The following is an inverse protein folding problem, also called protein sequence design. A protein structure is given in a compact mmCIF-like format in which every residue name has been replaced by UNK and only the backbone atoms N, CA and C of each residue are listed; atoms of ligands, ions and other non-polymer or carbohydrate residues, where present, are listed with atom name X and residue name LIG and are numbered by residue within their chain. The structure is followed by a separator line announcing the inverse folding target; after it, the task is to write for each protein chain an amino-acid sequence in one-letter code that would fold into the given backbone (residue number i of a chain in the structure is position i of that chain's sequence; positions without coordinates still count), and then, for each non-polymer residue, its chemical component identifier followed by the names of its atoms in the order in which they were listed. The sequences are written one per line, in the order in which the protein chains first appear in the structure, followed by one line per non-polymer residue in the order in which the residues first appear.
data_IF_547224547613
#
_entry.id   IF_547224547613
#
_cell.length_a   1.000
_cell.length_b   1.000
_cell.length_c   1.000
_cell.angle_alpha   90.00
_cell.angle_beta   90.00
_cell.angle_gamma   90.00
#
_symmetry.space_group_name_H-M   'P 1'
#
loop_
_entity.id
_entity.type
_entity.pdbx_description
1 polymer ?
#
# COMPACT_ATOMS: atom_id res chain seq x y z
N UNK A 1 7.99 36.26 -26.48
CA UNK A 1 8.50 35.81 -24.92
C UNK A 1 7.51 35.72 -24.31
N UNK A 2 7.19 34.68 -23.64
CA UNK A 2 6.28 34.35 -22.29
C UNK A 2 6.44 35.01 -20.92
N UNK A 3 5.41 35.61 -20.48
CA UNK A 3 5.68 36.46 -19.17
C UNK A 3 6.13 35.84 -17.92
N UNK A 4 7.26 35.91 -17.71
CA UNK A 4 7.93 35.09 -16.56
C UNK A 4 7.54 35.73 -15.24
N UNK A 5 6.59 35.19 -14.66
CA UNK A 5 5.94 35.89 -13.31
C UNK A 5 7.16 35.39 -12.15
N UNK A 6 7.43 36.63 -11.79
CA UNK A 6 8.77 36.82 -10.87
C UNK A 6 8.18 36.02 -9.72
N UNK A 7 7.32 35.62 -8.95
CA UNK A 7 6.73 34.74 -8.10
C UNK A 7 6.33 33.49 -8.48
N UNK A 8 6.17 32.86 -9.52
CA UNK A 8 5.87 31.56 -10.06
C UNK A 8 6.22 30.49 -8.92
N UNK A 9 7.28 30.39 -8.59
CA UNK A 9 7.61 28.96 -7.99
C UNK A 9 7.30 29.62 -6.38
N UNK A 10 6.95 30.53 -5.64
CA UNK A 10 6.69 31.07 -4.40
C UNK A 10 4.93 30.58 -4.73
N UNK A 11 3.98 30.79 -5.38
CA UNK A 11 3.27 30.24 -5.37
C UNK A 11 2.47 28.79 -6.20
N UNK A 12 3.80 28.57 -6.96
CA UNK A 12 3.69 26.82 -7.15
C UNK A 12 4.22 26.02 -5.89
N UNK A 13 4.59 26.91 -4.84
CA UNK A 13 4.90 25.64 -3.75
C UNK A 13 3.48 26.09 -2.31
N UNK A 14 3.29 26.88 -2.52
CA UNK A 14 1.91 27.42 -1.84
C UNK A 14 0.92 26.57 -2.31
N UNK A 15 0.68 26.21 -3.45
CA UNK A 15 -0.60 25.37 -3.98
C UNK A 15 0.34 23.85 -4.05
N UNK A 16 0.96 23.77 -3.76
CA UNK A 16 1.80 22.58 -3.19
C UNK A 16 1.50 21.82 -1.69
N UNK A 17 1.92 23.22 -0.65
CA UNK A 17 1.70 23.31 0.75
C UNK A 17 0.13 23.23 1.00
N UNK A 18 -0.87 23.96 -0.06
CA UNK A 18 -1.97 24.01 0.73
C UNK A 18 -2.49 22.48 -0.07
N UNK A 19 -2.32 22.08 -1.26
CA UNK A 19 -2.30 20.25 -1.19
C UNK A 19 -2.02 19.42 -0.47
N UNK A 20 -0.83 19.47 0.09
CA UNK A 20 -0.39 18.76 1.19
C UNK A 20 -0.85 19.17 2.28
N UNK A 21 -1.47 19.55 2.85
CA UNK A 21 -2.56 20.09 3.49
C UNK A 21 -3.70 19.55 4.19
N UNK A 22 -4.08 20.14 2.65
CA UNK A 22 -5.56 19.85 2.24
C UNK A 22 -5.96 18.05 2.44
N UNK A 23 -5.20 17.33 1.30
CA UNK A 23 -5.40 16.15 0.97
C UNK A 23 -4.86 15.05 1.75
N UNK A 24 -3.66 15.26 2.65
CA UNK A 24 -2.83 14.56 3.60
C UNK A 24 -3.12 14.40 4.58
N UNK A 25 -3.19 15.93 5.18
CA UNK A 25 -4.07 15.98 6.88
C UNK A 25 -5.43 16.20 6.81
N UNK A 26 -6.32 16.74 5.84
CA UNK A 26 -7.39 16.75 5.75
C UNK A 26 -7.98 15.98 5.44
N UNK A 27 -7.89 15.50 3.75
CA UNK A 27 -9.61 14.75 3.08
C UNK A 27 -8.82 13.22 3.65
N UNK A 28 -7.92 12.44 3.58
CA UNK A 28 -7.46 11.20 4.76
C UNK A 28 -7.71 11.62 6.04
N UNK A 29 -7.82 12.54 6.71
CA UNK A 29 -7.98 12.85 8.17
C UNK A 29 -7.51 12.30 8.95
N UNK A 30 -7.72 11.37 9.72
CA UNK A 30 -7.02 10.59 10.71
C UNK A 30 -7.20 9.68 10.81
N UNK A 31 -6.93 8.40 11.62
CA UNK A 31 -6.95 7.12 11.00
C UNK A 31 -8.45 6.67 10.62
N UNK A 32 -9.13 7.00 10.61
CA UNK A 32 -11.27 6.21 10.09
C UNK A 32 -11.17 6.45 8.89
N UNK A 33 -10.81 7.55 7.96
CA UNK A 33 -11.22 7.90 6.77
C UNK A 33 -10.11 6.92 5.53
N UNK A 34 -8.88 6.62 6.10
CA UNK A 34 -7.93 6.08 5.08
C UNK A 34 -8.34 4.68 5.44
N UNK A 35 -8.80 4.07 6.71
CA UNK A 35 -9.20 2.95 6.69
C UNK A 35 -10.27 2.45 5.60
N UNK A 36 -11.24 3.50 5.46
CA UNK A 36 -12.51 3.22 4.89
C UNK A 36 -12.03 3.02 3.47
N UNK A 37 -11.33 3.95 3.06
CA UNK A 37 -11.64 4.02 1.19
C UNK A 37 -10.08 3.20 0.74
N UNK A 38 -9.31 2.77 1.83
CA UNK A 38 -8.04 1.41 1.78
C UNK A 38 -9.07 0.14 2.02
N UNK A 39 -10.12 -0.09 2.43
CA UNK A 39 -10.40 -1.25 2.48
C UNK A 39 -10.81 -2.14 1.54
N UNK A 40 -11.22 -2.00 0.37
CA UNK A 40 -11.06 -2.18 -1.00
C UNK A 40 -9.68 -3.62 -1.28
N UNK A 41 -8.74 -2.35 -1.44
CA UNK A 41 -7.48 -2.80 -1.39
C UNK A 41 -6.80 -3.76 -0.71
N UNK A 42 -7.06 -3.83 1.08
CA UNK A 42 -6.32 -4.59 1.57
C UNK A 42 -7.22 -5.60 1.31
N UNK A 43 -8.94 -5.70 1.88
CA UNK A 43 -9.16 -7.17 1.61
C UNK A 43 -9.36 -7.78 0.40
N UNK A 44 -8.67 -7.49 -0.46
CA UNK A 44 -7.90 -7.55 -1.91
C UNK A 44 -6.71 -8.48 -1.84
N UNK A 45 -6.14 -7.74 -1.40
CA UNK A 45 -4.49 -8.19 -0.74
C UNK A 45 -5.15 -9.33 0.26
N UNK A 46 -5.25 -9.17 1.44
CA UNK A 46 -5.39 -10.16 2.59
C UNK A 46 -6.29 -11.32 1.86
N UNK A 47 -7.21 -11.28 1.17
CA UNK A 47 -8.31 -12.65 0.49
C UNK A 47 -7.06 -13.00 -0.82
N UNK A 48 -6.23 -13.10 -0.99
CA UNK A 48 -5.86 -13.29 -2.29
C UNK A 48 -4.17 -14.30 -1.36
N UNK A 49 -3.17 -13.42 -0.25
CA UNK A 49 -2.59 -13.99 0.14
C UNK A 49 -3.14 -15.21 1.46
N UNK A 50 -4.28 -14.84 1.91
CA UNK A 50 -5.08 -15.88 2.39
C UNK A 50 -5.20 -17.46 1.78
N UNK A 51 -6.29 -16.86 0.62
CA UNK A 51 -6.42 -18.21 -0.36
C UNK A 51 -5.46 -19.02 -0.92
N UNK A 52 -4.67 -18.49 -1.53
CA UNK A 52 -2.83 -18.85 -2.32
C UNK A 52 -2.58 -19.52 -0.98
N UNK A 53 -2.30 -19.28 0.40
CA UNK A 53 -1.86 -20.11 1.77
C UNK A 53 -2.21 -21.41 1.91
N UNK A 54 -3.35 -21.16 1.74
CA UNK A 54 -4.48 -22.05 1.85
C UNK A 54 -4.32 -23.67 1.11
N UNK A 55 -4.27 -22.90 -0.73
CA UNK A 55 -3.92 -23.97 -1.17
C UNK A 55 -2.44 -24.43 -1.08
N UNK A 56 -1.56 -23.65 -1.10
CA UNK A 56 -0.53 -24.47 -1.03
C UNK A 56 0.12 -25.11 0.48
N UNK A 57 -0.37 -24.80 1.44
CA UNK A 57 -1.05 -25.41 2.31
C UNK A 57 -1.58 -27.14 2.36
N UNK A 58 -2.57 -26.87 1.53
CA UNK A 58 -3.67 -28.12 1.13
C UNK A 58 -4.50 -28.03 2.07
N UNK A 59 -4.90 -27.03 2.83
CA UNK A 59 -6.27 -26.64 3.23
C UNK A 59 -7.39 -26.99 2.87
N UNK A 60 -7.42 -25.67 1.38
CA UNK A 60 -8.16 -26.14 0.62
C UNK A 60 -7.88 -25.92 -1.22
N UNK A 61 -8.29 -26.14 -1.72
CA UNK A 61 -8.33 -26.89 -3.27
C UNK A 61 -9.22 -25.92 -4.06
N UNK A 62 -8.66 -24.86 -4.18
CA UNK A 62 -9.67 -23.57 -5.39
C UNK A 62 -8.51 -23.15 -6.17
N UNK A 63 -9.31 -23.84 -7.52
CA UNK A 63 -8.86 -24.14 -8.90
C UNK A 63 -7.88 -22.49 -9.61
N UNK A 64 -8.52 -21.23 -9.13
CA UNK A 64 -8.55 -20.34 -9.91
C UNK A 64 -7.33 -20.26 -9.04
N UNK A 65 -6.59 -20.14 -7.97
CA UNK A 65 -5.58 -19.65 -7.05
C UNK A 65 -4.63 -20.36 -7.32
N UNK A 66 -5.03 -21.81 -7.12
CA UNK A 66 -3.66 -22.54 -7.80
C UNK A 66 -2.57 -22.17 -8.98
N UNK A 67 -3.43 -21.39 -10.03
CA UNK A 67 -2.33 -21.19 -10.86
C UNK A 67 -2.22 -19.19 -10.68
N UNK A 68 -2.41 -18.81 -9.88
CA UNK A 68 -2.73 -17.37 -9.47
C UNK A 68 -1.10 -17.47 -8.71
N UNK A 69 -0.07 -16.16 -9.76
CA UNK A 69 1.41 -16.23 -9.17
C UNK A 69 1.27 -15.05 -9.05
N UNK A 70 0.97 -13.98 -10.01
CA UNK A 70 0.70 -12.05 -9.65
C UNK A 70 -0.71 -12.02 -9.16
N UNK A 71 -1.08 -11.18 -8.91
CA UNK A 71 -2.25 -10.37 -8.78
C UNK A 71 -1.81 -8.91 -8.81
N UNK A 72 -2.10 -8.03 -9.46
CA UNK A 72 -2.22 -6.71 -9.87
C UNK A 72 -3.32 -5.91 -9.32
N UNK A 73 -3.86 -5.03 -8.92
CA UNK A 73 -4.49 -3.86 -9.09
C UNK A 73 -4.03 -2.60 -8.99
N UNK A 74 -4.83 -1.52 -9.85
CA UNK A 74 -4.29 -0.59 -10.40
C UNK A 74 -5.41 0.35 -9.47
N UNK A 75 -4.86 1.85 -9.15
CA UNK A 75 -5.59 2.82 -7.87
C UNK A 75 -5.01 4.39 -8.04
N UNK A 76 -5.97 5.29 -8.02
CA UNK A 76 -5.88 6.21 -8.08
C UNK A 76 -5.07 6.68 -6.99
N UNK A 77 -4.29 7.67 -6.69
CA UNK A 77 -3.50 8.62 -5.82
C UNK A 77 -4.16 8.58 -4.21
N UNK A 78 -5.62 8.90 -4.12
CA UNK A 78 -6.40 8.90 -2.59
C UNK A 78 -6.20 7.88 -2.38
N UNK A 79 -6.36 7.08 -2.89
CA UNK A 79 -6.66 5.52 -3.06
C UNK A 79 -5.56 4.64 -1.99
N UNK A 80 -4.31 5.16 -2.88
CA UNK A 80 -2.95 4.95 -2.81
C UNK A 80 -2.46 4.80 -1.45
N UNK A 81 -2.93 6.29 -1.24
CA UNK A 81 -2.47 7.15 -0.25
C UNK A 81 -2.81 6.64 1.19
N UNK A 82 -4.00 6.40 1.12
CA UNK A 82 -5.36 5.92 1.73
C UNK A 82 -4.39 4.51 2.90
N UNK A 83 -4.14 3.54 1.43
CA UNK A 83 -3.83 2.04 1.69
C UNK A 83 -2.06 2.66 2.29
N UNK A 84 -1.15 3.18 2.07
CA UNK A 84 0.00 3.54 2.38
C UNK A 84 -0.55 3.99 4.10
N UNK A 85 -1.17 4.59 4.34
CA UNK A 85 -1.47 5.51 5.43
C UNK A 85 -1.98 4.00 6.56
N UNK A 86 -2.66 2.84 5.67
CA UNK A 86 -3.01 1.98 6.82
C UNK A 86 -2.12 1.57 7.05
N UNK A 87 -1.05 1.11 6.48
CA UNK A 87 0.18 0.30 6.40
C UNK A 87 1.18 0.85 7.13
N UNK A 88 0.58 2.37 7.92
CA UNK A 88 1.13 2.80 8.79
C UNK A 88 2.77 3.60 7.94
N UNK A 89 2.39 3.76 6.90
CA UNK A 89 3.19 4.49 5.92
C UNK A 89 2.83 5.91 5.66
N UNK A 90 2.61 6.98 6.72
CA UNK A 90 1.91 8.52 6.07
C UNK A 90 2.97 9.02 5.56
N UNK A 91 2.16 9.21 4.41
CA UNK A 91 3.27 10.12 3.34
C UNK A 91 3.13 11.90 3.85
N UNK A 92 4.24 12.59 3.79
CA UNK A 92 4.24 13.92 3.97
C UNK A 92 3.73 14.73 2.36
N UNK A 93 3.63 14.13 1.12
CA UNK A 93 3.31 14.55 -0.06
C UNK A 93 2.97 13.54 -0.76
N UNK A 94 1.63 13.96 -2.05
CA UNK A 94 1.32 13.16 -2.91
C UNK A 94 2.65 12.00 -3.69
N UNK A 95 1.42 10.56 -3.72
CA UNK A 95 1.97 9.74 -4.35
C UNK A 95 2.59 9.93 -5.83
N UNK A 96 3.61 9.25 -5.78
CA UNK A 96 4.09 9.03 -7.36
C UNK A 96 3.55 8.70 -8.57
N UNK A 97 3.00 9.19 -9.79
CA UNK A 97 3.19 8.02 -10.78
C UNK A 97 3.79 7.29 -10.92
N UNK A 98 3.12 5.43 -10.94
CA UNK A 98 4.29 4.82 -11.16
C UNK A 98 4.65 4.11 -9.56
N UNK A 99 4.54 4.88 -8.44
CA UNK A 99 4.81 3.92 -6.71
C UNK A 99 3.83 2.61 -6.95
N UNK A 100 4.58 1.93 -6.57
CA UNK A 100 3.81 0.75 -6.47
C UNK A 100 4.20 0.07 -4.84
N UNK A 101 3.29 -0.64 -4.20
CA UNK A 101 3.38 -1.32 -2.89
C UNK A 101 3.00 -3.02 -3.37
N UNK A 102 4.29 -3.60 -3.30
CA UNK A 102 4.21 -5.27 -3.53
C UNK A 102 4.20 -5.87 -1.89
N UNK A 103 3.39 -7.25 -2.20
CA UNK A 103 3.44 -7.79 -0.99
C UNK A 103 3.37 -9.27 -1.51
N UNK A 104 4.53 -10.47 -1.38
CA UNK A 104 5.15 -11.32 -1.71
C UNK A 104 4.82 -12.22 -0.46
N UNK A 105 4.35 -13.65 -0.84
CA UNK A 105 3.81 -14.65 -0.17
C UNK A 105 5.02 -15.33 -0.23
N UNK A 106 5.85 -16.25 1.07
CA UNK A 106 6.89 -16.74 0.51
C UNK A 106 7.08 -17.90 1.98
N UNK A 107 7.44 -19.23 1.72
CA UNK A 107 7.96 -20.18 2.81
C UNK A 107 9.03 -20.91 3.36
N UNK A 108 9.30 -20.69 4.34
CA UNK A 108 10.40 -20.79 4.48
C UNK A 108 10.60 -21.73 6.06
N UNK A 109 11.25 -23.01 5.99
CA UNK A 109 11.66 -23.91 6.96
C UNK A 109 9.76 -24.24 7.40
N UNK A 110 8.99 -24.76 6.44
CA UNK A 110 7.27 -24.94 6.68
C UNK A 110 6.69 -23.46 6.95
N UNK A 111 6.72 -22.60 7.04
CA UNK A 111 6.21 -21.79 7.25
C UNK A 111 6.36 -20.26 6.92
N UNK A 112 4.96 -19.79 6.60
CA UNK A 112 4.57 -18.74 6.00
C UNK A 112 4.73 -17.71 6.48
N UNK A 113 5.75 -16.28 4.80
CA UNK A 113 5.70 -15.59 5.35
C UNK A 113 4.99 -13.84 4.40
N UNK A 114 4.76 -13.14 4.75
CA UNK A 114 5.12 -11.52 4.07
C UNK A 114 5.96 -10.71 3.81
N UNK A 115 5.91 -10.71 2.93
CA UNK A 115 7.50 -9.27 2.19
C UNK A 115 6.39 -8.15 1.44
N UNK A 116 6.69 -7.08 2.44
CA UNK A 116 5.99 -5.90 2.11
C UNK A 116 7.11 -4.92 1.34
N UNK A 117 7.10 -4.30 0.50
CA UNK A 117 8.09 -3.25 0.10
C UNK A 117 7.46 -1.84 -0.83
N UNK A 118 7.21 -0.94 -0.65
CA UNK A 118 7.16 0.12 -1.53
C UNK A 118 8.68 0.57 -2.72
N UNK A 119 8.36 0.55 -3.57
CA UNK A 119 9.25 0.94 -4.65
C UNK A 119 10.20 -0.43 -4.60
N UNK A 120 10.07 -1.18 -4.37
CA UNK A 120 10.88 -2.65 -3.85
C UNK A 120 11.78 -2.22 -2.65
N UNK A 121 11.61 -1.52 -1.53
CA UNK A 121 12.35 -0.92 -0.77
C UNK A 121 11.36 -1.79 0.72
N UNK A 122 12.04 -2.72 1.51
CA UNK A 122 11.04 -3.05 2.48
C UNK A 122 10.43 -1.77 3.66
N UNK A 123 9.48 -1.92 3.67
CA UNK A 123 8.78 -1.38 4.55
C UNK A 123 8.49 -2.35 5.92
N UNK A 124 9.05 -1.57 7.13
CA UNK A 124 8.70 -1.57 8.66
C UNK A 124 6.85 -1.07 9.01
N UNK A 125 6.49 -1.93 9.17
CA UNK A 125 5.10 -1.92 10.01
C UNK A 125 5.32 -2.35 11.01
N UNK A 126 4.03 -2.46 12.27
CA UNK A 126 4.15 -3.31 13.36
C UNK A 126 4.09 -4.61 13.10
N UNK A 127 5.41 -5.44 14.01
CA UNK A 127 5.32 -6.58 13.85
C UNK A 127 6.47 -7.41 13.20
N UNK A 128 6.67 -6.29 12.02
CA UNK A 128 7.59 -6.49 10.69
C UNK A 128 9.01 -6.12 11.29
N UNK A 129 10.11 -7.30 10.60
CA UNK A 129 11.42 -6.69 10.57
C UNK A 129 11.85 -7.23 9.21
N UNK A 130 12.68 -5.78 8.71
CA UNK A 130 12.56 -5.96 7.13
C UNK A 130 12.07 -5.99 6.03
N UNK A 131 10.73 -5.65 6.41
CA UNK A 131 9.54 -5.56 5.49
C UNK A 131 8.90 -7.50 5.83
N UNK A 132 9.43 -8.20 5.80
CA UNK A 132 9.10 -9.58 6.74
C UNK A 132 8.17 -9.48 7.76
N UNK A 133 7.25 -10.48 7.70
CA UNK A 133 6.25 -10.80 8.57
C UNK A 133 5.56 -12.02 8.95
N UNK A 134 5.56 -13.12 9.57
CA UNK A 134 4.72 -14.25 9.22
C UNK A 134 3.29 -14.01 9.07
N UNK A 135 2.75 -14.28 8.74
CA UNK A 135 1.54 -14.83 7.71
C UNK A 135 0.22 -14.76 8.40
N UNK A 136 0.43 -15.57 9.79
CA UNK A 136 -1.02 -15.54 10.52
C UNK A 136 -0.75 -13.99 11.59
N UNK A 137 0.20 -13.49 11.54
CA UNK A 137 0.25 -11.75 12.55
C UNK A 137 -0.35 -11.03 11.17
N UNK A 138 -0.11 -11.37 10.14
CA UNK A 138 -0.20 -10.40 8.82
C UNK A 138 -1.86 -9.99 8.61
N UNK A 139 -2.17 -11.32 8.74
CA UNK A 139 -3.92 -11.66 8.98
C UNK A 139 -4.75 -11.08 9.72
N UNK A 140 -4.51 -10.19 10.71
CA UNK A 140 -4.55 -9.84 12.27
C UNK A 140 -4.53 -8.61 12.22
#
# INVERSE_FOLDING_TARGET
QYPKFSNQANIDRLIEDYERDYYYNGVVGGNEIPRVISTPLLNYALINIYAKSQEDCGNARIPKIHMLKHSHFFTDEISFAGFLKALGQSQSTAPKAGQNVRLELFETNGEYYVNVSLDGKPINFAGSRHGIIELDTFLK
#
